data_IF_632980418002
#
_entry.id   IF_632980418002
#
_cell.length_a   1.000
_cell.length_b   1.000
_cell.length_c   1.000
_cell.angle_alpha   90.00
_cell.angle_beta   90.00
_cell.angle_gamma   90.00
#
_symmetry.space_group_name_H-M   'P 1'
#
loop_
_entity.id
_entity.type
_entity.pdbx_description
1 polymer ?
#
# COMPACT_ATOMS: atom_id res chain seq x y z
N UNK A 1 17.71 7.07 12.91
CA UNK A 1 16.41 7.30 12.57
C UNK A 1 15.87 8.84 12.66
N UNK A 2 15.41 9.42 11.50
CA UNK A 2 14.96 11.03 11.92
C UNK A 2 13.81 11.26 13.19
N UNK A 3 13.55 12.37 13.35
CA UNK A 3 12.42 12.96 14.24
C UNK A 3 11.23 12.86 13.19
N UNK A 4 11.16 12.90 11.94
CA UNK A 4 9.67 12.18 11.28
C UNK A 4 9.16 11.07 11.40
N UNK A 5 10.30 9.92 11.71
CA UNK A 5 9.89 8.51 12.10
C UNK A 5 9.12 8.73 13.06
N UNK A 6 9.86 9.05 14.18
CA UNK A 6 9.23 9.04 15.43
C UNK A 6 7.92 9.65 15.31
N UNK A 7 7.44 10.52 15.20
CA UNK A 7 6.14 11.02 15.02
C UNK A 7 5.16 10.54 14.73
N UNK A 8 5.20 10.14 13.72
CA UNK A 8 4.80 8.61 13.01
C UNK A 8 4.12 7.40 13.93
N UNK A 9 5.04 7.46 14.87
CA UNK A 9 5.02 5.84 15.52
C UNK A 9 5.64 4.52 14.83
N UNK A 10 6.00 4.83 14.10
CA UNK A 10 7.35 3.35 13.20
C UNK A 10 8.09 3.59 14.32
N UNK A 11 8.45 4.40 14.99
CA UNK A 11 9.87 3.73 15.85
C UNK A 11 9.17 3.05 16.98
N UNK A 12 8.24 2.92 17.18
CA UNK A 12 7.40 2.38 18.37
C UNK A 12 7.19 0.69 17.79
N UNK A 13 6.76 0.77 16.27
CA UNK A 13 6.53 -0.62 15.98
C UNK A 13 7.69 -1.04 15.36
N UNK A 14 8.94 -0.35 15.03
CA UNK A 14 10.07 -0.69 14.71
C UNK A 14 10.65 -1.57 15.52
N UNK A 15 10.68 -0.99 16.95
CA UNK A 15 10.83 -1.43 18.30
C UNK A 15 10.38 -2.78 18.63
N UNK A 16 9.30 -3.30 18.09
CA UNK A 16 8.26 -3.99 18.62
C UNK A 16 8.72 -5.13 17.10
N UNK A 17 9.27 -4.79 16.19
CA UNK A 17 9.41 -5.77 14.95
C UNK A 17 10.77 -6.64 15.51
N UNK A 18 11.60 -5.68 15.78
CA UNK A 18 13.27 -6.28 16.76
C UNK A 18 12.60 -7.18 17.61
N UNK A 19 11.76 -7.27 18.66
CA UNK A 19 11.11 -7.95 19.59
C UNK A 19 10.48 -9.37 19.22
N UNK A 20 9.36 -8.95 18.68
CA UNK A 20 8.77 -10.13 18.44
C UNK A 20 9.44 -11.32 17.30
N UNK A 21 9.11 -12.62 18.01
CA UNK A 21 9.05 -13.53 16.58
C UNK A 21 8.87 -13.63 15.03
N UNK A 22 9.53 -13.47 14.25
CA UNK A 22 8.89 -13.82 12.65
C UNK A 22 7.28 -14.35 12.53
N UNK A 23 7.41 -15.07 12.84
CA UNK A 23 6.01 -15.62 12.49
C UNK A 23 5.02 -14.88 13.23
N UNK A 24 5.48 -14.34 14.36
CA UNK A 24 4.06 -13.51 15.63
C UNK A 24 3.72 -12.35 14.50
N UNK A 25 4.94 -11.27 14.05
CA UNK A 25 4.85 -10.24 13.53
C UNK A 25 3.89 -10.01 12.30
N UNK A 26 4.67 -11.71 11.19
CA UNK A 26 3.81 -11.95 9.96
C UNK A 26 2.12 -12.07 10.78
N UNK A 27 2.10 -12.77 11.19
CA UNK A 27 0.64 -13.11 11.71
C UNK A 27 -0.14 -11.81 12.20
N UNK A 28 0.55 -10.90 12.83
CA UNK A 28 0.35 -9.79 13.34
C UNK A 28 -0.26 -8.88 12.60
N UNK A 29 0.79 -8.19 10.94
CA UNK A 29 0.64 -8.08 10.06
C UNK A 29 -0.48 -8.30 9.11
N UNK A 30 -1.16 -9.89 9.08
CA UNK A 30 -1.78 -10.10 8.27
C UNK A 30 -3.25 -10.37 8.75
N UNK A 31 -3.52 -10.18 10.15
CA UNK A 31 -4.71 -10.15 10.56
C UNK A 31 -4.99 -8.79 10.85
N UNK A 32 -4.24 -7.87 10.86
CA UNK A 32 -4.30 -6.15 10.63
C UNK A 32 -4.94 -5.77 9.04
N UNK A 33 -3.73 -6.22 8.28
CA UNK A 33 -4.46 -6.14 6.83
C UNK A 33 -5.80 -6.93 6.02
N UNK A 34 -5.84 -7.98 6.89
CA UNK A 34 -7.45 -8.64 6.49
C UNK A 34 -8.60 -8.19 7.65
N UNK A 35 -8.40 -7.81 8.98
CA UNK A 35 -9.48 -6.31 9.17
C UNK A 35 -9.74 -5.64 8.64
N UNK A 36 -8.35 -4.57 7.84
CA UNK A 36 -8.55 -3.49 7.38
C UNK A 36 -9.26 -3.67 6.22
N UNK A 37 -9.58 -4.53 5.24
CA UNK A 37 -9.97 -5.33 4.39
C UNK A 37 -11.37 -5.69 4.80
N UNK A 38 -11.34 -6.18 5.63
CA UNK A 38 -13.12 -7.00 5.36
C UNK A 38 -14.01 -5.23 6.47
N UNK A 39 -13.22 -4.53 7.03
CA UNK A 39 -14.04 -3.24 7.23
C UNK A 39 -15.18 -2.71 6.87
N UNK A 40 -14.17 -2.25 5.08
CA UNK A 40 -15.32 -1.92 4.33
C UNK A 40 -16.34 -2.84 3.66
N UNK A 41 -15.96 -4.27 3.55
CA UNK A 41 -17.22 -5.06 3.28
C UNK A 41 -17.94 -5.20 4.39
N UNK A 42 -17.89 -5.62 5.22
CA UNK A 42 -18.92 -5.38 6.38
C UNK A 42 -19.48 -4.20 6.29
N UNK A 43 -18.85 -3.06 6.38
CA UNK A 43 -19.90 -2.10 6.11
C UNK A 43 -20.80 -1.83 5.30
N UNK A 44 -20.02 -2.25 3.97
CA UNK A 44 -21.12 -2.47 2.91
C UNK A 44 -22.34 -3.28 2.59
N UNK A 45 -22.27 -4.75 3.79
CA UNK A 45 -23.12 -5.33 3.29
C UNK A 45 -24.37 -4.79 4.52
N UNK A 46 -23.71 -4.09 5.80
CA UNK A 46 -24.75 -3.46 6.55
C UNK A 46 -25.71 -2.52 5.90
N UNK A 47 -25.34 -2.27 4.58
CA UNK A 47 -25.75 -1.13 4.17
C UNK A 47 -25.09 0.41 4.36
N UNK A 48 -24.57 0.89 5.28
CA UNK A 48 -23.66 1.84 5.94
C UNK A 48 -22.67 2.73 4.86
N UNK A 49 -22.13 1.62 4.10
CA UNK A 49 -21.26 1.96 3.18
C UNK A 49 -21.57 2.10 1.34
N UNK A 50 -21.42 2.61 0.56
CA UNK A 50 -22.33 2.68 -0.97
C UNK A 50 -20.90 2.33 -1.60
N UNK A 51 -21.55 2.59 -2.93
CA UNK A 51 -20.60 2.39 -3.79
C UNK A 51 -19.49 3.36 -4.07
N UNK A 52 -19.97 4.46 -4.08
CA UNK A 52 -19.19 5.84 -4.22
C UNK A 52 -18.09 5.76 -3.23
N UNK A 53 -18.30 5.39 -1.89
CA UNK A 53 -17.90 5.35 -0.78
C UNK A 53 -16.51 4.72 -0.82
N UNK A 54 -16.91 3.41 -1.08
CA UNK A 54 -15.59 2.18 -1.14
C UNK A 54 -15.08 2.59 -2.62
N UNK A 55 -15.07 3.06 -3.18
CA UNK A 55 -14.03 3.77 -4.63
C UNK A 55 -13.52 4.87 -4.28
N UNK A 56 -13.73 5.36 -3.67
CA UNK A 56 -13.06 6.81 -2.87
C UNK A 56 -12.20 6.31 -1.72
N UNK A 57 -12.60 4.75 -0.68
CA UNK A 57 -11.35 4.33 0.06
C UNK A 57 -10.59 3.41 -1.06
N UNK A 58 -11.05 2.69 -1.48
CA UNK A 58 -9.52 2.48 -2.41
C UNK A 58 -8.78 3.41 -2.90
N UNK A 59 -9.03 4.56 -3.48
CA UNK A 59 -8.21 5.40 -4.26
C UNK A 59 -7.49 5.84 -2.98
N UNK A 60 -7.82 5.78 -1.89
CA UNK A 60 -7.23 6.36 -0.31
C UNK A 60 -5.67 5.07 -0.16
N UNK A 61 -6.44 4.25 -0.17
CA UNK A 61 -5.12 3.02 -0.50
C UNK A 61 -4.15 3.33 -1.33
N UNK A 62 -4.42 3.31 -2.83
CA UNK A 62 -3.32 3.79 -3.83
C UNK A 62 -1.99 4.83 -3.01
N UNK A 63 -2.67 5.96 -2.37
CA UNK A 63 -2.10 7.35 -1.57
C UNK A 63 -1.27 6.95 -0.96
N UNK A 64 -1.42 5.90 0.15
CA UNK A 64 -1.27 5.12 0.81
C UNK A 64 0.07 4.23 0.35
N UNK A 65 -0.48 3.29 -0.36
CA UNK A 65 0.61 2.49 -1.13
C UNK A 65 2.08 3.45 -1.93
N UNK A 66 1.39 4.71 -2.59
CA UNK A 66 2.64 5.91 -3.05
C UNK A 66 3.27 6.27 -1.89
N UNK A 67 3.00 6.55 -1.09
CA UNK A 67 4.13 7.22 -0.12
C UNK A 67 4.72 5.79 0.87
N UNK A 68 4.09 5.11 1.17
CA UNK A 68 4.55 3.42 1.72
C UNK A 68 6.08 3.73 0.69
N UNK A 69 5.80 3.00 -0.59
CA UNK A 69 6.91 2.97 -1.60
C UNK A 69 7.79 3.78 -1.76
N UNK A 70 7.42 5.10 -1.48
CA UNK A 70 8.31 5.67 -1.52
C UNK A 70 9.22 6.03 -0.78
N UNK A 71 8.70 6.11 0.75
CA UNK A 71 9.81 5.58 1.93
C UNK A 71 10.56 4.13 1.80
N UNK A 72 10.11 3.27 0.97
CA UNK A 72 10.94 2.29 1.31
C UNK A 72 11.79 2.36 0.14
N UNK A 73 11.78 3.30 -1.24
CA UNK A 73 12.78 2.90 -2.58
C UNK A 73 13.82 4.01 -1.78
N UNK A 74 13.19 5.02 -0.38
CA UNK A 74 14.05 6.50 -0.16
C UNK A 74 15.08 5.75 1.04
N UNK A 75 14.83 4.26 1.76
CA UNK A 75 15.30 3.64 2.67
C UNK A 75 15.61 2.70 2.73
N UNK A 76 15.73 1.66 1.17
CA UNK A 76 16.37 0.62 1.07
C UNK A 76 17.85 0.80 1.46
N UNK A 77 18.74 -0.02 1.51
CA UNK A 77 20.28 -0.33 2.09
C UNK A 77 20.75 -1.46 1.22
N UNK A 78 19.51 -2.27 0.36
CA UNK A 78 20.61 -3.15 -0.08
C UNK A 78 20.70 -2.46 -1.65
N UNK A 79 22.34 -2.63 -2.07
CA UNK A 79 22.84 -2.15 -3.41
C UNK A 79 22.02 -2.67 -4.78
N UNK A 80 21.28 -2.50 -5.34
CA UNK A 80 20.72 -2.95 -6.89
C UNK A 80 21.79 -2.91 -7.64
N UNK A 81 21.57 -3.90 -8.86
CA UNK A 81 22.52 -4.68 -9.80
C UNK A 81 22.87 -3.16 -10.40
N UNK A 82 22.04 -2.23 -10.62
CA UNK A 82 22.52 -1.39 -11.35
C UNK A 82 22.36 0.14 -10.38
N UNK A 83 23.58 0.64 -10.01
CA UNK A 83 23.81 2.01 -9.87
C UNK A 83 23.40 2.40 -10.89
N UNK A 84 22.55 2.70 -11.61
CA UNK A 84 22.09 3.56 -12.52
C UNK A 84 22.51 5.05 -12.72
N UNK A 85 23.57 5.22 -13.84
CA UNK A 85 24.62 6.21 -14.28
C UNK A 85 23.17 7.02 -14.27
N UNK A 86 23.45 7.86 -12.83
CA UNK A 86 22.29 9.28 -13.10
C UNK A 86 22.41 9.69 -13.99
N UNK A 87 21.45 10.38 -14.96
CA UNK A 87 20.58 10.88 -16.16
C UNK A 87 20.86 12.35 -15.24
N UNK A 88 21.14 13.47 -15.19
CA UNK A 88 21.56 14.84 -14.93
C UNK A 88 20.02 14.77 -13.90
N UNK A 89 20.14 14.52 -12.69
CA UNK A 89 18.75 14.46 -12.16
C UNK A 89 18.63 15.37 -11.43
N UNK A 90 17.58 16.38 -11.80
CA UNK A 90 17.04 17.70 -11.31
C UNK A 90 17.21 18.16 -9.53
N UNK A 91 17.99 19.45 -9.35
CA UNK A 91 18.11 19.92 -8.33
C UNK A 91 17.78 19.38 -7.06
N UNK A 92 16.22 19.18 -7.16
CA UNK A 92 15.07 17.86 -5.71
C UNK A 92 16.01 16.62 -5.61
N UNK A 93 16.60 16.01 -6.46
CA UNK A 93 17.12 14.50 -6.40
C UNK A 93 18.73 14.80 -5.07
N UNK A 94 19.02 15.64 -5.50
CA UNK A 94 20.19 15.99 -5.32
C UNK A 94 20.03 16.59 -3.73
N UNK A 95 19.37 17.12 -3.74
CA UNK A 95 18.69 18.06 -2.05
C UNK A 95 18.36 16.75 -1.08
N UNK A 96 17.49 15.85 -2.02
CA UNK A 96 16.87 14.27 -1.05
C UNK A 96 18.29 13.64 -0.71
N UNK A 97 19.29 13.69 -2.01
CA UNK A 97 20.47 12.38 -1.65
C UNK A 97 21.44 12.63 -0.62
N UNK A 98 21.35 14.85 0.05
CA UNK A 98 22.43 15.08 1.16
C UNK A 98 21.84 15.03 2.66
N UNK A 99 20.42 14.05 2.34
CA UNK A 99 19.21 14.00 4.28
C UNK A 99 20.16 12.91 4.07
N UNK A 100 20.34 12.61 5.41
CA UNK A 100 21.25 11.77 6.18
C UNK A 100 20.16 10.10 6.50
N UNK A 101 18.39 10.23 6.46
CA UNK A 101 17.88 9.55 6.15
C UNK A 101 17.89 8.67 5.07
N UNK A 102 18.13 9.60 3.73
CA UNK A 102 18.04 8.90 2.53
C UNK A 102 18.97 8.07 2.48
N UNK A 103 19.13 6.48 2.14
CA UNK A 103 19.58 5.05 1.88
C UNK A 103 20.33 4.79 0.85
N UNK A 104 18.89 4.75 0.05
CA UNK A 104 18.32 4.05 -1.22
C UNK A 104 18.50 4.96 -2.02
N UNK A 105 17.84 4.45 -3.50
CA UNK A 105 17.84 6.21 -4.68
C UNK A 105 16.81 6.66 -4.60
N UNK A 106 16.97 8.17 -4.32
CA UNK A 106 16.35 9.65 -4.41
C UNK A 106 15.89 9.81 -6.08
N UNK A 107 16.68 9.59 -7.37
CA UNK A 107 16.62 9.56 -7.76
C UNK A 107 15.40 8.53 -8.97
N UNK A 108 15.15 7.84 -8.51
CA UNK A 108 14.10 6.22 -8.34
C UNK A 108 12.75 6.64 -7.78
N UNK A 109 13.30 7.08 -6.25
CA UNK A 109 12.13 7.16 -5.48
C UNK A 109 11.05 8.14 -6.35
N UNK A 110 11.86 9.79 -6.37
CA UNK A 110 11.33 10.44 -7.41
C UNK A 110 10.88 10.30 -8.68
N UNK A 111 11.27 9.21 -9.73
CA UNK A 111 10.70 8.95 -10.78
C UNK A 111 9.34 8.54 -10.55
N UNK A 112 9.63 7.40 -9.60
CA UNK A 112 8.31 6.28 -8.60
C UNK A 112 7.02 7.37 -8.42
N UNK A 113 7.46 8.77 -7.36
CA UNK A 113 6.94 9.64 -6.78
C UNK A 113 6.10 10.12 -8.02
N UNK A 114 6.84 10.38 -8.97
CA UNK A 114 6.05 11.35 -10.27
C UNK A 114 5.07 10.40 -11.14
N UNK A 115 5.70 9.19 -11.34
CA UNK A 115 4.89 8.56 -12.39
C UNK A 115 3.81 8.07 -11.86
N UNK A 116 3.63 7.66 -10.52
CA UNK A 116 2.64 6.65 -9.78
C UNK A 116 1.68 8.05 -9.20
N UNK A 117 2.25 8.95 -8.89
CA UNK A 117 1.51 10.20 -8.56
C UNK A 117 0.50 10.59 -9.14
N UNK A 118 1.05 11.21 -10.57
CA UNK A 118 0.37 11.29 -11.71
C UNK A 118 -1.00 10.17 -12.51
N UNK A 119 -0.51 8.56 -11.85
CA UNK A 119 -1.40 7.71 -12.11
C UNK A 119 -2.54 7.54 -10.68
N UNK A 120 -2.15 7.96 -9.21
CA UNK A 120 -3.30 8.12 -8.35
C UNK A 120 -3.87 9.45 -8.57
N UNK A 121 -3.63 10.96 -9.11
CA UNK A 121 -4.33 11.59 -9.06
C UNK A 121 -5.48 11.26 -10.29
N UNK A 122 -5.06 11.14 -11.46
CA UNK A 122 -5.60 10.35 -12.79
C UNK A 122 -6.97 9.58 -12.56
N UNK A 123 -6.65 8.48 -11.34
CA UNK A 123 -7.28 7.42 -10.66
C UNK A 123 -8.18 8.31 -9.75
N UNK A 124 -7.41 9.18 -9.14
CA UNK A 124 -8.27 10.09 -8.21
C UNK A 124 -9.48 10.52 -8.62
N UNK A 125 -9.15 11.50 -10.01
CA UNK A 125 -10.44 11.97 -10.77
C UNK A 125 -11.39 11.04 -11.07
N UNK A 126 -11.50 9.89 -11.57
CA UNK A 126 -12.12 8.89 -12.20
C UNK A 126 -12.66 8.46 -10.69
N UNK A 127 -12.35 8.21 -9.45
CA UNK A 127 -13.04 7.48 -8.72
C UNK A 127 -14.27 8.87 -7.36
N UNK A 128 -13.64 9.76 -8.00
CA UNK A 128 -14.35 11.15 -7.47
C UNK A 128 -15.56 11.37 -8.14
N UNK A 129 -15.36 11.62 -9.68
CA UNK A 129 -16.54 11.19 -10.44
C UNK A 129 -17.14 10.02 -10.93
N UNK A 130 -17.18 8.76 -10.86
CA UNK A 130 -18.19 7.86 -10.20
C UNK A 130 -18.71 7.70 -8.75
N UNK A 131 -18.01 8.37 -7.84
CA UNK A 131 -18.48 8.67 -6.19
C UNK A 131 -19.52 9.61 -6.79
N UNK A 132 -19.62 10.90 -7.53
CA UNK A 132 -20.15 11.55 -7.02
C UNK A 132 -21.29 11.04 -8.30
N UNK A 133 -21.58 10.06 -9.08
CA UNK A 133 -22.79 9.81 -9.90
C UNK A 133 -23.27 8.32 -8.76
N UNK A 134 -22.36 7.82 -8.17
CA UNK A 134 -23.03 6.52 -7.37
C UNK A 134 -23.84 7.44 -6.02
N UNK A 135 -23.26 8.34 -5.31
CA UNK A 135 -23.74 9.09 -4.06
C UNK A 135 -22.45 8.40 -3.15
N UNK A 136 -22.79 9.42 -2.06
CA UNK A 136 -22.13 8.88 -0.74
C UNK A 136 -22.79 8.46 0.34
N UNK A 137 -22.67 7.54 0.86
CA UNK A 137 -23.49 6.95 2.15
C UNK A 137 -23.05 7.12 3.40
N UNK A 138 -22.09 6.66 3.57
CA UNK A 138 -20.75 6.58 4.35
C UNK A 138 -21.23 7.58 5.79
N UNK A 139 -21.28 6.64 7.13
CA UNK A 139 -21.36 8.10 8.14
C UNK A 139 -19.86 8.40 8.05
N UNK A 140 -19.32 9.56 8.76
CA UNK A 140 -18.03 9.88 9.31
C UNK A 140 -16.78 8.92 10.26
N UNK A 141 -18.24 8.07 10.84
CA UNK A 141 -16.83 7.17 11.44
C UNK A 141 -16.44 6.12 11.01
N UNK A 142 -17.28 5.32 10.12
CA UNK A 142 -17.29 4.61 8.68
C UNK A 142 -15.82 4.33 7.74
N UNK A 143 -16.09 5.87 7.54
CA UNK A 143 -15.05 6.45 7.30
C UNK A 143 -13.78 6.73 7.61
N UNK A 144 -13.80 7.27 9.02
CA UNK A 144 -12.35 7.51 10.00
C UNK A 144 -11.38 6.06 10.03
N UNK A 145 -13.23 5.00 10.53
CA UNK A 145 -12.54 4.17 11.08
C UNK A 145 -11.69 2.75 10.01
N UNK A 146 -12.13 3.16 8.39
CA UNK A 146 -11.64 2.64 6.92
C UNK A 146 -10.17 3.28 6.99
N UNK A 147 -10.35 4.18 7.01
CA UNK A 147 -9.07 4.76 6.57
C UNK A 147 -7.92 4.72 7.63
N UNK A 148 -8.17 4.98 9.02
CA UNK A 148 -7.45 4.48 10.29
C UNK A 148 -6.59 2.94 9.95
N UNK A 149 -7.50 2.22 9.46
CA UNK A 149 -7.42 0.48 9.46
C UNK A 149 -6.47 0.71 8.55
N UNK A 150 -6.64 1.51 7.32
CA UNK A 150 -6.07 0.99 6.40
C UNK A 150 -4.15 1.40 6.55
N UNK A 151 -4.38 2.77 6.78
CA UNK A 151 -3.21 3.61 7.31
C UNK A 151 -2.28 2.41 8.51
N UNK A 152 -2.74 1.87 9.17
CA UNK A 152 -2.58 1.21 10.69
C UNK A 152 -1.89 0.13 10.00
N UNK A 153 -2.61 -0.83 9.04
CA UNK A 153 -2.37 -1.84 8.50
C UNK A 153 -1.02 -1.87 7.48
N UNK A 154 -0.40 -0.76 6.98
CA UNK A 154 0.55 -0.44 5.78
C UNK A 154 1.50 0.51 6.93
N UNK A 155 1.35 1.30 7.98
CA UNK A 155 2.45 1.65 8.88
C UNK A 155 2.97 0.30 9.79
N UNK A 156 2.00 -0.57 10.07
CA UNK A 156 2.61 -1.66 10.92
C UNK A 156 3.70 -2.53 9.91
N UNK A 157 3.06 -2.66 8.36
CA UNK A 157 4.01 -3.58 7.59
C UNK A 157 5.40 -2.66 7.23
N UNK A 158 5.27 -1.02 7.37
CA UNK A 158 6.72 -0.65 7.22
C UNK A 158 7.47 -0.83 8.61
N UNK A 159 6.46 -0.20 9.55
CA UNK A 159 7.14 0.21 11.12
C UNK A 159 7.31 -1.92 11.44
N UNK A 160 6.78 -2.85 11.20
CA UNK A 160 7.58 -3.98 12.23
C UNK A 160 8.73 -4.69 10.83
N UNK A 161 8.39 -4.91 10.01
CA UNK A 161 8.99 -5.44 8.59
C UNK A 161 10.32 -4.73 8.11
N UNK A 162 9.67 -3.62 7.79
CA UNK A 162 10.79 -2.78 6.71
C UNK A 162 11.85 -2.39 7.65
N UNK A 163 11.30 -1.47 8.72
CA UNK A 163 12.18 -0.83 10.23
C UNK A 163 12.91 -1.82 11.02
N UNK A 164 11.98 -2.59 11.36
CA UNK A 164 11.87 -3.66 12.58
C UNK A 164 12.77 -4.80 12.29
N UNK A 165 12.35 -5.39 11.30
CA UNK A 165 13.05 -6.89 10.95
C UNK A 165 14.01 -6.82 9.81
N UNK A 166 14.37 -5.66 9.54
CA UNK A 166 15.54 -5.49 8.34
C UNK A 166 15.07 -5.59 6.73
N UNK A 167 14.17 -5.83 6.49
CA UNK A 167 13.35 -5.84 5.24
C UNK A 167 14.62 -4.82 4.13
N UNK A 168 14.62 -3.90 4.53
CA UNK A 168 15.26 -2.59 4.21
C UNK A 168 16.65 -3.01 3.48
N UNK A 169 17.43 -4.22 4.11
CA UNK A 169 18.44 -4.50 4.33
C UNK A 169 18.81 -5.28 2.79
N UNK A 170 17.94 -6.00 2.37
CA UNK A 170 17.85 -7.03 1.80
C UNK A 170 16.74 -7.13 0.36
N UNK A 171 16.30 -5.93 0.37
CA UNK A 171 15.43 -5.38 -0.49
C UNK A 171 16.15 -4.32 -1.86
N UNK A 172 16.44 -4.56 -2.62
CA UNK A 172 16.75 -3.09 -3.43
C UNK A 172 15.59 -2.26 -3.86
N UNK A 173 16.54 -0.96 -4.22
CA UNK A 173 15.30 0.14 -4.24
C UNK A 173 14.94 -0.26 -5.80
N UNK A 174 15.11 -0.82 -6.66
CA UNK A 174 13.87 -1.53 -7.70
C UNK A 174 12.97 -2.55 -7.40
N UNK A 175 13.64 -3.22 -6.87
CA UNK A 175 12.42 -4.45 -6.11
C UNK A 175 11.37 -3.66 -5.30
N UNK A 176 11.84 -2.50 -4.35
CA UNK A 176 10.68 -1.78 -3.78
C UNK A 176 10.06 -1.29 -4.89
N UNK A 177 10.21 -0.78 -5.46
CA UNK A 177 9.71 -0.07 -7.02
C UNK A 177 8.20 -0.66 -7.24
N UNK A 178 8.45 -1.73 -7.76
CA UNK A 178 7.88 -2.87 -8.39
C UNK A 178 6.77 -3.28 -7.58
N UNK A 179 7.55 -4.13 -6.17
CA UNK A 179 5.98 -4.59 -5.20
C UNK A 179 5.15 -4.33 -4.90
N UNK A 180 4.55 -2.93 -5.13
CA UNK A 180 2.89 -2.96 -5.08
C UNK A 180 2.60 -3.44 -6.11
N UNK A 181 2.72 -3.35 -6.96
CA UNK A 181 2.11 -3.35 -8.16
C UNK A 181 0.74 -4.43 -8.68
N UNK A 182 1.34 -5.69 -8.41
CA UNK A 182 0.33 -6.74 -8.04
C UNK A 182 -1.13 -6.18 -7.49
N UNK A 183 -0.89 -5.57 -6.18
CA UNK A 183 -2.07 -4.77 -5.83
C UNK A 183 -2.65 -4.27 -6.22
N UNK A 184 -2.33 -3.30 -7.10
CA UNK A 184 -2.34 -2.31 -7.90
C UNK A 184 -3.50 -2.79 -8.63
N UNK A 185 -2.64 -3.78 -10.06
CA UNK A 185 -3.97 -4.50 -10.44
C UNK A 185 -5.02 -4.93 -10.37
N UNK A 186 -4.36 -6.18 -8.87
CA UNK A 186 -5.82 -6.51 -8.14
C UNK A 186 -7.03 -5.16 -7.73
N UNK A 187 -6.55 -4.34 -7.37
CA UNK A 187 -7.37 -3.23 -6.78
C UNK A 187 -7.90 -2.61 -8.37
N UNK A 188 -7.38 -2.17 -9.41
CA UNK A 188 -8.14 -1.23 -11.02
C UNK A 188 -9.24 -3.06 -11.49
N UNK A 189 -8.54 -3.34 -11.00
CA UNK A 189 -9.26 -4.80 -11.86
C UNK A 189 -10.67 -5.00 -10.99
N UNK A 190 -10.91 -5.01 -9.55
CA UNK A 190 -11.84 -4.39 -9.02
C UNK A 190 -12.84 -3.77 -9.19
N UNK A 191 -11.98 -2.31 -9.30
CA UNK A 191 -12.86 -1.03 -9.62
C UNK A 191 -13.66 -1.52 -10.72
N UNK A 192 -12.64 -1.78 -11.98
CA UNK A 192 -13.35 -1.60 -13.20
C UNK A 192 -14.17 -2.98 -13.32
N UNK A 193 -14.14 -4.16 -12.12
CA UNK A 193 -15.35 -4.79 -12.99
C UNK A 193 -16.36 -4.22 -11.91
N UNK A 194 -16.19 -4.18 -11.45
CA UNK A 194 -17.66 -3.23 -9.77
C UNK A 194 -18.18 -1.95 -11.14
N UNK A 195 -17.52 -1.49 -11.65
CA UNK A 195 -18.17 -0.46 -12.22
C UNK A 195 -19.11 -1.13 -13.58
N UNK A 196 -18.58 -2.13 -14.07
CA UNK A 196 -19.28 -2.59 -15.21
C UNK A 196 -20.02 -3.37 -14.82
N UNK A 197 -20.27 -4.40 -13.92
CA UNK A 197 -21.08 -5.30 -13.42
C UNK A 197 -22.47 -4.78 -12.70
N UNK A 198 -21.97 -3.24 -12.22
CA UNK A 198 -23.37 -2.43 -11.32
C UNK A 198 -23.73 -1.59 -12.90
N UNK A 199 -23.41 -2.37 -14.16
CA UNK A 199 -24.21 -1.58 -15.41
C UNK A 199 -24.00 -0.39 -15.74
N UNK A 200 -22.75 0.11 -15.40
CA UNK A 200 -22.05 1.17 -16.01
C UNK A 200 -22.55 2.50 -16.15
N UNK A 201 -22.77 3.16 -17.53
CA UNK A 201 -23.07 4.64 -16.65
C UNK A 201 -24.66 4.66 -17.20
N UNK A 202 -24.96 3.56 -17.71
CA UNK A 202 -26.28 3.44 -17.92
C UNK A 202 -27.61 2.65 -16.47
N UNK A 203 -26.63 2.69 -15.91
CA UNK A 203 -27.50 2.43 -14.58
C UNK A 203 -28.47 1.08 -14.27
N UNK A 204 -28.42 -0.29 -14.74
CA UNK A 204 -29.31 -1.09 -14.47
C UNK A 204 -29.26 -2.51 -13.80
N UNK A 205 -28.11 -2.35 -12.35
CA UNK A 205 -28.39 -3.05 -11.32
C UNK A 205 -27.86 -2.12 -10.33
N UNK A 206 -29.03 -1.98 -9.99
CA UNK A 206 -29.15 -1.12 -8.22
C UNK A 206 -29.35 -2.55 -7.48
N UNK A 207 -28.89 -3.14 -6.59
CA UNK A 207 -28.92 -4.05 -5.79
C UNK A 207 -28.47 -4.98 -5.13
N UNK A 208 -27.12 -5.23 -6.26
CA UNK A 208 -26.48 -6.35 -5.78
C UNK A 208 -25.30 -6.01 -5.26
N UNK A 209 -25.40 -6.22 -3.39
CA UNK A 209 -24.64 -5.35 -2.92
C UNK A 209 -23.54 -6.79 -2.25
N UNK A 210 -24.11 -8.08 -3.11
CA UNK A 210 -23.64 -9.08 -3.45
C UNK A 210 -22.16 -9.38 -4.18
N UNK A 211 -22.47 -8.56 -5.21
CA UNK A 211 -21.37 -8.71 -6.70
C UNK A 211 -20.21 -7.49 -5.67
N UNK A 212 -20.73 -6.66 -5.42
CA UNK A 212 -19.84 -5.58 -4.62
C UNK A 212 -19.26 -6.25 -3.49
N UNK A 213 -19.62 -6.92 -2.46
CA UNK A 213 -18.91 -7.63 -1.43
C UNK A 213 -17.90 -9.16 -1.90
N UNK A 214 -18.51 -9.71 -3.11
CA UNK A 214 -17.76 -10.59 -3.95
C UNK A 214 -16.58 -9.94 -4.45
N UNK A 215 -16.56 -8.85 -5.08
CA UNK A 215 -15.35 -8.21 -5.36
C UNK A 215 -14.17 -7.86 -4.75
N UNK A 216 -14.93 -7.14 -3.42
CA UNK A 216 -13.89 -6.54 -2.59
C UNK A 216 -13.41 -8.16 -1.39
N UNK A 217 -14.14 -8.92 -1.83
CA UNK A 217 -13.66 -10.36 -0.70
C UNK A 217 -12.64 -11.02 -1.65
N UNK A 218 -13.00 -11.06 -2.90
CA UNK A 218 -11.85 -11.53 -3.86
C UNK A 218 -10.44 -10.44 -3.57
N UNK A 219 -10.99 -9.25 -4.15
CA UNK A 219 -9.41 -8.26 -3.39
C UNK A 219 -8.93 -8.56 -2.32
N UNK A 220 -9.72 -8.88 -1.45
CA UNK A 220 -9.35 -9.73 0.78
C UNK A 220 -7.99 -10.55 0.23
N UNK A 221 -8.45 -11.91 -0.51
CA UNK A 221 -7.91 -12.66 -0.39
C UNK A 221 -6.35 -12.25 -1.86
N UNK A 222 -6.37 -11.70 -2.68
CA UNK A 222 -5.37 -11.31 -3.32
C UNK A 222 -4.69 -10.70 -2.93
N UNK A 223 -4.80 -9.25 -2.02
CA UNK A 223 -4.23 -8.86 -1.05
C UNK A 223 -3.23 -9.26 -0.31
N UNK A 224 -4.04 -10.69 0.66
CA UNK A 224 -3.33 -11.46 1.53
C UNK A 224 -2.39 -12.27 1.22
N UNK A 225 -2.59 -12.73 -0.45
CA UNK A 225 -1.79 -13.65 -1.03
C UNK A 225 -0.68 -12.79 -1.37
N UNK A 226 -0.62 -11.69 -1.93
CA UNK A 226 0.32 -10.72 -2.23
C UNK A 226 1.23 -10.42 -0.93
N UNK A 227 0.46 -10.26 0.12
CA UNK A 227 1.32 -9.80 1.62
C UNK A 227 2.10 -10.97 1.94
N UNK A 228 1.19 -12.08 1.87
CA UNK A 228 2.23 -13.40 2.23
C UNK A 228 3.72 -13.42 1.63
N UNK A 229 3.23 -13.53 0.54
CA UNK A 229 4.07 -13.65 -0.47
C UNK A 229 4.92 -12.76 -0.70
N UNK A 230 4.87 -11.66 -0.60
CA UNK A 230 6.43 -10.54 -0.43
C UNK A 230 6.99 -10.65 0.97
N UNK A 231 6.43 -10.96 1.94
CA UNK A 231 7.48 -11.32 3.28
C UNK A 231 7.58 -13.09 3.25
N UNK A 232 7.24 -14.12 2.90
CA UNK A 232 8.09 -15.06 2.43
C UNK A 232 8.99 -15.12 1.37
N UNK A 233 9.26 -14.38 0.50
CA UNK A 233 10.04 -13.96 -0.78
C UNK A 233 11.01 -13.20 -0.06
N UNK A 234 11.02 -12.27 1.16
CA UNK A 234 12.12 -11.35 2.08
C UNK A 234 12.32 -13.00 2.97
N UNK A 235 12.01 -13.68 3.25
CA UNK A 235 12.32 -14.25 4.35
C UNK A 235 13.60 -15.25 3.54
N UNK A 236 13.02 -15.42 2.32
CA UNK A 236 13.75 -16.63 1.78
C UNK A 236 15.27 -15.72 1.19
N UNK A 237 15.33 -14.64 0.88
CA UNK A 237 16.40 -13.90 0.16
C UNK A 237 17.41 -13.40 1.67
N UNK A 238 16.95 -13.16 2.81
CA UNK A 238 17.37 -13.14 3.95
C UNK A 238 18.54 -14.36 4.54
N UNK A 239 17.79 -15.52 3.98
CA UNK A 239 18.55 -17.08 4.54
C UNK A 239 19.62 -16.63 3.13
N UNK A 240 19.40 -16.39 2.26
CA UNK A 240 20.75 -16.31 0.97
C UNK A 240 21.87 -15.54 1.07
N UNK A 241 21.39 -14.16 1.40
CA UNK A 241 22.19 -13.53 2.07
C UNK A 241 23.27 -14.21 3.31
N UNK A 242 22.59 -14.84 4.57
CA UNK A 242 23.33 -15.46 5.40
C UNK A 242 24.35 -16.43 4.83
N UNK A 243 23.61 -17.33 4.06
CA UNK A 243 24.96 -18.12 3.39
C UNK A 243 25.99 -17.65 2.34
N UNK A 244 25.80 -16.47 2.16
CA UNK A 244 26.80 -16.01 1.29
C UNK A 244 27.94 -15.47 2.14
N UNK A 245 29.17 -16.38 2.00
CA UNK A 245 30.43 -16.16 2.77
C UNK A 245 31.44 -14.19 2.29
#
# INVERSE_FOLDING_TARGET
MTALLRILGVEVMAHLGRRLPAPTARVLSALVLVGANLLPVWAVLEGRLGMGDVLLIYWFENVVIWFTTTVRILTATQPGPHRSRAPRLGGLATRLAEKTWVTGDPALALLFALHFGIFTVVHGVFAAVLAGLSGLHGGLLDWVATIAAILLSHALSLGLHWFGRGERQVVSPGWAMVAPYPRMVALHLTVILGFFLLGGPDGRTADDLGAVALLMGTKTVLDLLFHLGEHLAFARRARVVDLSP
#
